data_IF_873873541468
#
_entry.id   IF_873873541468
#
_cell.length_a   1.000
_cell.length_b   1.000
_cell.length_c   1.000
_cell.angle_alpha   90.00
_cell.angle_beta   90.00
_cell.angle_gamma   90.00
#
_symmetry.space_group_name_H-M   'P 1'
#
loop_
_entity.id
_entity.type
_entity.pdbx_description
1 polymer ?
#
# COMPACT_ATOMS: atom_id res chain seq x y z
N UNK A 1 11.29 -9.90 -23.36
CA UNK A 1 10.50 -8.91 -22.73
C UNK A 1 8.67 -8.81 -22.86
N UNK A 2 8.19 -10.17 -23.51
CA UNK A 2 6.90 -9.79 -22.57
C UNK A 2 6.61 -10.69 -21.62
N UNK A 3 7.41 -11.54 -20.90
CA UNK A 3 7.43 -11.77 -19.96
C UNK A 3 7.39 -10.48 -18.60
N UNK A 4 8.54 -9.94 -18.94
CA UNK A 4 9.00 -9.09 -17.76
C UNK A 4 7.60 -8.18 -17.68
N UNK A 5 6.81 -7.39 -18.96
CA UNK A 5 5.48 -6.33 -18.57
C UNK A 5 4.57 -7.21 -17.86
N UNK A 6 3.88 -8.40 -17.87
CA UNK A 6 3.22 -8.76 -17.19
C UNK A 6 3.88 -9.59 -15.56
N UNK A 7 5.18 -9.15 -15.38
CA UNK A 7 5.08 -9.25 -14.20
C UNK A 7 5.19 -7.62 -13.61
N UNK A 8 5.67 -6.93 -14.46
CA UNK A 8 5.25 -5.20 -14.00
C UNK A 8 3.91 -5.32 -13.68
N UNK A 9 3.03 -5.17 -14.64
CA UNK A 9 1.51 -5.00 -14.51
C UNK A 9 0.74 -5.82 -13.21
N UNK A 10 1.50 -7.28 -12.54
CA UNK A 10 1.15 -8.00 -11.57
C UNK A 10 1.85 -7.19 -10.37
N UNK A 11 2.77 -6.26 -10.12
CA UNK A 11 3.32 -5.32 -8.92
C UNK A 11 2.41 -4.45 -9.13
N UNK A 12 2.11 -4.03 -9.94
CA UNK A 12 1.29 -2.62 -10.14
C UNK A 12 0.04 -3.13 -9.80
N UNK A 13 -0.96 -3.78 -10.33
CA UNK A 13 -2.51 -4.55 -9.40
C UNK A 13 -2.28 -4.39 -7.90
N UNK A 14 -0.93 -5.37 -7.29
CA UNK A 14 -0.25 -5.11 -5.82
C UNK A 14 -0.42 -3.77 -4.84
N UNK A 15 -0.11 -3.10 -5.99
CA UNK A 15 0.05 -1.80 -4.95
C UNK A 15 -1.77 -0.65 -4.93
N UNK A 16 -2.64 -1.32 -5.70
CA UNK A 16 -4.07 -1.23 -5.57
C UNK A 16 -4.39 -1.94 -4.19
N UNK A 17 -3.99 -2.79 -3.89
CA UNK A 17 -4.36 -3.43 -2.47
C UNK A 17 -4.14 -2.39 -1.13
N UNK A 18 -3.16 -1.41 -1.34
CA UNK A 18 -3.05 -1.04 0.19
C UNK A 18 -4.31 0.31 -0.12
N UNK A 19 -4.73 -0.20 1.42
CA UNK A 19 -5.77 1.27 1.92
C UNK A 19 -5.09 2.48 2.48
N UNK A 20 -5.56 3.86 2.48
CA UNK A 20 -5.04 4.72 3.20
C UNK A 20 -6.14 5.17 3.65
N UNK A 21 -6.23 5.18 5.46
CA UNK A 21 -6.93 5.94 6.27
C UNK A 21 -6.37 6.90 6.77
N UNK A 22 -6.67 7.95 7.51
CA UNK A 22 -6.41 9.40 8.00
C UNK A 22 -6.64 8.41 9.24
N UNK A 23 -5.35 9.22 9.95
CA UNK A 23 -4.47 8.71 10.92
C UNK A 23 -4.34 10.29 11.78
N UNK A 24 -4.91 10.43 12.94
CA UNK A 24 -4.09 11.30 13.58
C UNK A 24 -3.21 11.01 14.46
N UNK A 25 -1.94 12.15 14.68
CA UNK A 25 -0.60 12.26 15.25
C UNK A 25 -1.01 12.16 16.89
N UNK A 26 -1.88 12.39 17.43
CA UNK A 26 -2.99 11.63 18.82
C UNK A 26 -2.69 10.61 18.91
N UNK A 27 -2.86 9.60 17.76
CA UNK A 27 -2.53 8.49 18.58
C UNK A 27 -1.06 7.61 18.21
N UNK A 28 -0.56 8.50 17.57
CA UNK A 28 1.29 8.05 17.34
C UNK A 28 1.69 7.56 18.70
N UNK A 29 1.29 7.88 19.64
CA UNK A 29 2.42 7.56 21.06
C UNK A 29 1.56 6.18 21.24
N UNK A 30 0.29 5.71 21.04
CA UNK A 30 -0.06 4.50 20.79
C UNK A 30 0.28 3.41 19.71
N UNK A 31 -0.10 3.97 18.48
CA UNK A 31 0.08 2.91 17.59
C UNK A 31 0.99 4.02 16.40
N UNK A 32 1.96 3.31 16.11
CA UNK A 32 3.23 3.87 15.37
C UNK A 32 2.93 3.19 14.39
N UNK A 33 2.38 3.94 12.74
CA UNK A 33 1.95 3.12 11.94
C UNK A 33 3.30 3.16 10.72
N UNK A 34 3.37 1.71 10.56
CA UNK A 34 5.09 1.33 9.63
C UNK A 34 5.18 2.23 8.46
N UNK A 35 4.17 2.30 7.49
CA UNK A 35 4.25 3.60 6.39
C UNK A 35 2.80 5.03 6.48
N UNK A 36 3.34 5.77 6.36
CA UNK A 36 2.42 7.22 5.93
C UNK A 36 2.41 7.44 5.03
N UNK A 37 1.68 8.57 4.14
CA UNK A 37 1.14 9.66 3.29
C UNK A 37 0.84 10.62 4.02
N UNK A 38 1.58 11.54 3.96
CA UNK A 38 1.63 13.01 4.47
C UNK A 38 1.34 14.29 3.04
N UNK A 39 0.04 14.23 3.15
CA UNK A 39 -0.67 15.58 2.44
C UNK A 39 -0.18 17.02 3.31
N UNK A 40 0.21 18.29 2.61
CA UNK A 40 0.40 19.28 2.76
C UNK A 40 -0.19 20.10 2.58
N UNK A 41 -0.49 21.44 3.15
CA UNK A 41 -1.02 22.34 2.36
C UNK A 41 -1.30 22.76 1.02
N UNK A 42 0.19 22.93 0.44
CA UNK A 42 0.48 22.98 -0.81
C UNK A 42 0.56 21.62 -2.27
N UNK A 43 -0.67 20.88 -1.35
CA UNK A 43 -1.12 19.49 -2.33
C UNK A 43 0.50 18.69 -2.61
N UNK A 44 1.89 18.63 -1.97
CA UNK A 44 2.42 17.72 -2.10
C UNK A 44 2.31 16.77 -1.04
N UNK A 45 2.88 15.57 -1.58
CA UNK A 45 2.31 14.20 -1.13
C UNK A 45 4.01 13.65 -1.10
N UNK A 46 4.28 13.35 0.53
CA UNK A 46 5.11 12.32 1.24
C UNK A 46 4.89 11.16 1.06
N UNK A 47 5.25 9.96 0.81
CA UNK A 47 5.25 8.57 1.26
C UNK A 47 6.62 8.01 1.92
N UNK A 48 6.22 7.47 3.34
CA UNK A 48 7.47 7.27 4.12
C UNK A 48 7.14 6.84 5.53
N UNK A 49 8.34 5.75 6.06
CA UNK A 49 7.94 5.57 7.85
C UNK A 49 8.34 6.94 8.57
N UNK A 50 7.56 7.15 9.63
CA UNK A 50 8.07 8.43 10.29
C UNK A 50 9.12 7.65 11.34
N UNK A 51 10.14 8.27 11.07
CA UNK A 51 11.48 7.62 12.16
C UNK A 51 11.64 8.45 13.45
N UNK A 52 11.02 9.65 13.45
CA UNK A 52 11.23 10.69 15.08
C UNK A 52 10.17 11.55 14.51
N UNK A 53 9.42 12.28 15.65
CA UNK A 53 8.78 12.72 15.90
C UNK A 53 8.91 13.75 17.45
N UNK A 54 8.89 15.20 16.32
CA UNK A 54 9.32 16.29 17.56
C UNK A 54 8.07 17.03 17.72
N UNK A 55 7.68 17.92 18.85
CA UNK A 55 6.49 18.72 18.66
C UNK A 55 6.30 19.42 17.45
N UNK A 56 7.47 19.73 16.94
CA UNK A 56 7.25 20.99 15.78
C UNK A 56 7.32 20.70 14.62
N UNK A 57 8.03 18.93 14.35
CA UNK A 57 8.83 18.65 12.91
C UNK A 57 8.77 16.88 13.22
N UNK A 58 8.31 16.41 11.73
CA UNK A 58 8.90 14.57 11.94
C UNK A 58 9.40 14.76 10.64
N UNK A 59 10.24 13.52 10.52
CA UNK A 59 11.18 13.47 10.47
C UNK A 59 10.50 11.79 9.56
N UNK A 60 10.46 11.60 8.44
CA UNK A 60 10.05 11.00 7.81
C UNK A 60 11.46 10.21 6.64
N UNK A 61 11.33 9.19 6.51
CA UNK A 61 12.36 7.78 5.71
C UNK A 61 11.40 7.36 4.63
N UNK A 62 11.69 8.81 2.92
CA UNK A 62 11.35 8.20 2.36
C UNK A 62 12.15 7.12 1.36
N UNK A 63 11.88 6.93 0.21
CA UNK A 63 13.06 6.29 -0.35
C UNK A 63 14.13 6.44 -0.82
N UNK A 64 14.20 8.02 -1.50
CA UNK A 64 15.49 8.98 -1.67
C UNK A 64 16.10 9.15 -0.85
N UNK A 65 15.42 9.87 -0.06
CA UNK A 65 15.93 10.47 0.98
C UNK A 65 15.44 10.88 2.72
N UNK A 66 15.77 11.11 3.93
CA UNK A 66 15.03 11.90 4.66
C UNK A 66 14.58 13.01 4.60
N UNK A 67 13.22 13.29 4.82
CA UNK A 67 12.66 14.66 4.69
C UNK A 67 12.36 15.38 6.01
N UNK A 68 12.47 16.30 6.47
CA UNK A 68 11.69 16.92 7.57
C UNK A 68 10.76 17.38 7.09
N UNK A 69 9.49 17.50 7.85
CA UNK A 69 8.29 18.04 7.35
C UNK A 69 7.61 19.05 8.75
N UNK A 70 7.55 20.22 8.65
CA UNK A 70 7.36 20.86 9.54
C UNK A 70 5.28 20.40 10.05
N UNK A 71 4.78 20.33 11.27
CA UNK A 71 3.54 19.68 11.22
C UNK A 71 2.53 20.99 11.13
N UNK A 72 3.00 22.28 10.90
CA UNK A 72 2.25 23.34 10.09
C UNK A 72 1.71 23.39 9.10
N UNK A 73 2.49 22.40 8.25
CA UNK A 73 2.53 22.30 6.91
C UNK A 73 1.62 21.80 6.43
N UNK A 74 1.27 20.67 7.27
CA UNK A 74 0.68 19.18 6.92
C UNK A 74 -0.93 19.48 7.37
N UNK A 75 -1.39 19.06 6.40
CA UNK A 75 -2.99 19.02 6.16
C UNK A 75 -3.61 17.40 6.61
N UNK A 76 -3.34 16.53 6.24
CA UNK A 76 -3.55 15.34 6.52
C UNK A 76 -2.61 14.49 6.17
N UNK A 77 -2.14 13.41 7.30
CA UNK A 77 -1.69 12.08 7.69
C UNK A 77 -2.42 10.96 7.54
N UNK A 78 -1.78 10.22 6.68
CA UNK A 78 -2.76 8.91 6.11
C UNK A 78 -1.86 7.50 6.78
N UNK A 79 -2.53 7.07 7.08
CA UNK A 79 -1.75 5.33 7.72
C UNK A 79 -1.75 4.64 5.99
N UNK A 80 -0.80 3.73 6.17
CA UNK A 80 -0.66 2.74 4.69
C UNK A 80 -1.06 0.99 5.59
N UNK A 81 -2.60 1.06 5.59
CA UNK A 81 -2.77 -0.30 6.06
C UNK A 81 -3.00 -1.48 4.61
N UNK A 82 -2.69 -2.45 4.62
CA UNK A 82 -3.45 -3.48 3.70
C UNK A 82 -4.70 -3.72 3.84
N UNK A 83 -5.58 -3.66 2.75
CA UNK A 83 -6.77 -4.28 3.04
C UNK A 83 -7.27 -5.92 2.83
N UNK A 84 -7.32 -6.15 3.36
CA UNK A 84 -7.52 -7.60 3.56
C UNK A 84 -8.42 -8.09 2.87
N UNK A 85 -9.48 -7.28 2.93
CA UNK A 85 -10.66 -8.01 2.01
C UNK A 85 -10.30 -7.87 0.71
N UNK A 86 -9.37 -7.28 -0.18
CA UNK A 86 -9.16 -7.11 -1.68
C UNK A 86 -7.96 -8.29 -1.82
N UNK A 87 -7.28 -8.15 -0.51
CA UNK A 87 -6.12 -9.60 -1.17
C UNK A 87 -7.33 -10.82 -0.99
N UNK A 88 -7.96 -10.96 -0.27
CA UNK A 88 -8.87 -12.07 0.36
C UNK A 88 -9.68 -12.42 -1.26
N UNK A 89 -10.26 -11.43 -1.84
CA UNK A 89 -11.31 -11.73 -2.94
C UNK A 89 -10.06 -12.08 -4.13
N UNK A 90 -8.50 -11.58 -4.57
CA UNK A 90 -7.71 -11.81 -5.24
C UNK A 90 -7.50 -13.30 -5.04
N UNK A 91 -6.91 -13.41 -4.08
CA UNK A 91 -6.63 -14.99 -3.49
C UNK A 91 -8.13 -15.77 -4.10
N UNK A 92 -8.91 -15.90 -3.73
CA UNK A 92 -10.34 -16.97 -4.07
C UNK A 92 -10.45 -16.60 -5.92
N UNK A 93 -10.20 -15.72 -5.99
CA UNK A 93 -10.43 -15.74 -7.55
C UNK A 93 -9.77 -16.64 -8.22
N UNK A 94 -7.99 -16.54 -7.94
CA UNK A 94 -6.87 -17.02 -8.52
C UNK A 94 -7.48 -18.46 -8.48
N UNK A 95 -7.88 -19.11 -6.98
CA UNK A 95 -7.75 -20.16 -6.47
C UNK A 95 -9.35 -20.86 -7.43
N UNK A 96 -10.11 -20.13 -7.37
CA UNK A 96 -11.49 -20.59 -8.37
C UNK A 96 -10.84 -20.85 -9.71
N UNK A 97 -10.53 -19.79 -10.74
CA UNK A 97 -10.02 -19.82 -12.09
C UNK A 97 -9.07 -21.01 -12.29
N UNK A 98 -8.11 -21.01 -11.28
CA UNK A 98 -6.98 -22.42 -11.49
C UNK A 98 -7.74 -23.85 -11.40
N UNK A 99 -8.99 -23.96 -10.32
CA UNK A 99 -9.60 -25.03 -10.31
C UNK A 99 -10.53 -24.99 -11.67
N UNK A 100 -11.34 -24.37 -12.29
CA UNK A 100 -11.91 -24.11 -13.50
C UNK A 100 -10.57 -24.83 -14.70
N UNK A 101 -9.89 -24.39 -14.79
CA UNK A 101 -8.55 -24.76 -15.56
C UNK A 101 -8.43 -25.90 -15.71
N UNK A 102 -8.25 -26.52 -14.25
CA UNK A 102 -7.96 -27.87 -14.12
C UNK A 102 -9.05 -28.82 -14.62
N UNK A 103 -10.20 -28.54 -14.44
CA UNK A 103 -11.15 -29.44 -14.82
C UNK A 103 -11.50 -29.39 -15.81
N UNK A 104 -11.38 -28.47 -16.63
CA UNK A 104 -11.46 -28.16 -18.32
C UNK A 104 -10.59 -28.74 -19.04
N UNK A 105 -9.03 -28.99 -18.59
CA UNK A 105 -7.68 -30.11 -19.15
C UNK A 105 -8.17 -31.53 -18.85
N UNK A 106 -8.61 -32.02 -17.55
CA UNK A 106 -9.36 -32.91 -17.13
C UNK A 106 -9.85 -33.55 -17.78
N UNK A 107 -11.58 -33.20 -18.55
CA UNK A 107 -12.10 -33.47 -19.15
C UNK A 107 -11.91 -33.35 -20.75
N UNK A 108 -11.39 -32.05 -21.25
CA UNK A 108 -10.96 -32.32 -22.38
C UNK A 108 -9.79 -33.57 -22.80
N UNK A 109 -8.87 -33.59 -21.89
CA UNK A 109 -8.00 -34.93 -21.79
C UNK A 109 -8.40 -36.19 -21.62
N UNK A 110 -9.33 -37.17 -21.35
CA UNK A 110 -10.46 -37.34 -21.34
C UNK A 110 -11.22 -37.82 -22.71
N UNK A 111 -11.10 -37.32 -23.44
CA UNK A 111 -11.82 -37.30 -24.95
C UNK A 111 -10.81 -37.32 -26.22
#
# INVERSE_FOLDING_TARGET
MKTNIYFLSILILFQSCYSYKIFDLKNYKTIQPDKVKIELENSKKYKGEIIAFNNNRILLKSFEKNIEIPVSDIKTIKERKVSVLKIMGLSFSIALTSLIILLAVLLNGFR
#
